data_IF_881620288630
#
_entry.id   IF_881620288630
#
_cell.length_a   1.000
_cell.length_b   1.000
_cell.length_c   1.000
_cell.angle_alpha   90.00
_cell.angle_beta   90.00
_cell.angle_gamma   90.00
#
_symmetry.space_group_name_H-M   'P 1'
#
loop_
_entity.id
_entity.type
_entity.pdbx_description
1 polymer ?
#
# COMPACT_ATOMS: atom_id res chain seq x y z
N UNK A 1 -66.85 55.32 -13.60
CA UNK A 1 -68.03 54.62 -14.40
C UNK A 1 -68.00 53.39 -13.88
N UNK A 2 -69.25 53.08 -12.95
CA UNK A 2 -70.29 52.97 -13.35
C UNK A 2 -70.45 50.84 -13.73
N UNK A 3 -70.86 50.49 -13.50
CA UNK A 3 -72.16 50.37 -12.86
C UNK A 3 -71.57 48.21 -12.17
N UNK A 4 -72.17 47.68 -11.42
CA UNK A 4 -73.87 47.11 -10.70
C UNK A 4 -73.96 46.33 -10.92
N UNK A 5 -74.22 45.12 -9.95
CA UNK A 5 -75.38 44.11 -10.14
C UNK A 5 -75.23 42.61 -10.42
N UNK A 6 -75.65 41.85 -9.49
CA UNK A 6 -76.72 41.43 -9.21
C UNK A 6 -77.02 40.39 -8.73
N UNK A 7 -77.23 39.57 -8.30
CA UNK A 7 -78.07 38.16 -7.92
C UNK A 7 -78.08 36.97 -8.17
N UNK A 8 -78.56 35.77 -8.00
CA UNK A 8 -79.16 35.28 -6.97
C UNK A 8 -78.59 33.62 -7.16
N UNK A 9 -78.33 33.11 -5.46
CA UNK A 9 -78.87 31.98 -4.76
C UNK A 9 -79.24 30.46 -5.69
N UNK A 10 -78.61 29.73 -5.37
CA UNK A 10 -79.76 28.23 -4.85
C UNK A 10 -78.56 27.33 -4.39
N UNK A 11 -78.24 26.89 -3.32
CA UNK A 11 -78.92 25.72 -2.45
C UNK A 11 -78.40 24.07 -2.96
N UNK A 12 -76.93 24.53 -2.10
CA UNK A 12 -77.18 22.60 -1.32
C UNK A 12 -77.34 21.16 -2.24
N UNK A 13 -76.02 20.86 -1.91
CA UNK A 13 -75.94 18.94 -1.59
C UNK A 13 -74.66 19.16 -0.76
N UNK A 14 -74.69 18.81 0.30
CA UNK A 14 -73.54 18.16 1.30
C UNK A 14 -73.03 16.61 0.58
N UNK A 15 -71.81 17.15 -0.39
CA UNK A 15 -70.89 15.47 -0.16
C UNK A 15 -69.29 15.68 0.02
N UNK A 16 -69.27 14.81 1.19
CA UNK A 16 -67.42 14.88 2.14
C UNK A 16 -67.26 13.90 1.31
N UNK A 17 -66.32 14.75 0.80
CA UNK A 17 -65.05 13.62 0.82
C UNK A 17 -64.35 12.57 1.40
N UNK A 18 -64.11 11.57 1.39
CA UNK A 18 -63.36 10.23 1.69
C UNK A 18 -62.09 10.84 1.96
N UNK A 19 -61.74 10.80 3.01
CA UNK A 19 -60.03 10.77 3.19
C UNK A 19 -59.39 9.51 2.85
N UNK A 20 -58.68 9.86 1.93
CA UNK A 20 -57.68 9.27 1.17
C UNK A 20 -56.51 9.21 2.48
N UNK A 21 -56.71 8.18 3.18
CA UNK A 21 -55.37 7.76 3.55
C UNK A 21 -53.98 7.13 3.08
N UNK A 22 -52.92 8.44 3.47
CA UNK A 22 -52.13 8.73 2.96
C UNK A 22 -51.55 7.38 3.32
N UNK A 23 -50.84 6.79 2.43
CA UNK A 23 -49.72 5.44 2.85
C UNK A 23 -48.75 5.99 2.71
N UNK A 24 -48.19 6.01 4.40
CA UNK A 24 -46.92 6.36 4.49
C UNK A 24 -45.87 5.76 4.17
N UNK A 25 -44.88 6.41 3.80
CA UNK A 25 -44.02 5.52 2.64
C UNK A 25 -42.97 4.85 4.01
N UNK A 26 -43.04 3.78 4.00
CA UNK A 26 -42.19 2.83 4.74
C UNK A 26 -41.14 3.94 5.07
N UNK A 27 -40.48 3.53 6.39
CA UNK A 27 -39.10 3.92 6.53
C UNK A 27 -37.89 3.98 5.99
N UNK A 28 -37.69 4.13 5.39
CA UNK A 28 -36.31 4.24 4.63
C UNK A 28 -34.90 3.50 6.01
N UNK A 29 -34.65 2.09 5.80
CA UNK A 29 -33.64 2.16 6.37
C UNK A 29 -32.60 2.66 6.35
N UNK A 30 -32.04 3.44 7.20
CA UNK A 30 -30.60 4.17 6.81
C UNK A 30 -29.68 2.82 6.98
N UNK A 31 -29.23 2.33 5.86
CA UNK A 31 -27.90 1.44 6.35
C UNK A 31 -26.93 1.92 6.90
N UNK A 32 -27.02 0.93 8.26
CA UNK A 32 -26.33 1.24 9.30
C UNK A 32 -24.16 1.36 8.79
N UNK A 33 -24.22 2.30 8.84
CA UNK A 33 -22.38 2.01 8.61
C UNK A 33 -21.81 1.21 8.31
N UNK A 34 -21.43 0.30 7.04
CA UNK A 34 -21.05 -0.94 7.20
C UNK A 34 -19.82 -1.22 8.21
N UNK A 35 -19.67 -1.95 9.33
CA UNK A 35 -18.47 -1.99 10.11
C UNK A 35 -17.60 -2.38 9.47
N UNK A 36 -16.55 -1.61 9.23
CA UNK A 36 -15.31 -1.75 8.87
C UNK A 36 -14.83 -3.28 9.26
N UNK A 37 -13.94 -4.38 8.18
CA UNK A 37 -13.90 -5.67 9.08
C UNK A 37 -12.69 -5.81 9.94
N UNK A 38 -12.13 -6.27 10.54
CA UNK A 38 -11.22 -7.11 11.52
C UNK A 38 -9.95 -6.24 10.59
N UNK A 39 -9.00 -6.34 11.23
CA UNK A 39 -7.58 -5.76 10.60
C UNK A 39 -7.02 -7.11 10.42
N UNK A 40 -7.33 -8.08 10.86
CA UNK A 40 -6.87 -9.57 10.46
C UNK A 40 -7.24 -10.33 9.54
N UNK A 41 -8.38 -9.87 9.25
CA UNK A 41 -9.18 -10.55 8.34
C UNK A 41 -8.81 -9.70 6.52
N UNK A 42 -8.67 -8.28 6.82
CA UNK A 42 -8.23 -7.81 5.55
C UNK A 42 -6.45 -8.53 5.43
N UNK A 43 -6.01 -8.31 6.39
CA UNK A 43 -4.44 -9.12 6.04
C UNK A 43 -4.19 -10.52 5.72
N UNK A 44 -5.24 -11.22 6.26
CA UNK A 44 -5.06 -12.49 5.51
C UNK A 44 -5.34 -12.28 4.07
N UNK A 45 -6.56 -11.59 3.85
CA UNK A 45 -6.96 -10.97 2.24
C UNK A 45 -6.04 -10.75 1.43
N UNK A 46 -5.27 -9.95 1.97
CA UNK A 46 -3.84 -9.13 1.29
C UNK A 46 -2.61 -9.92 1.24
N UNK A 47 -2.48 -11.17 2.17
CA UNK A 47 -2.23 -12.21 2.23
C UNK A 47 -1.85 -13.01 0.61
N UNK A 48 -3.44 -13.42 1.13
CA UNK A 48 -3.47 -14.40 0.00
C UNK A 48 -3.29 -13.76 -1.96
N UNK A 49 -4.12 -12.67 -2.03
CA UNK A 49 -3.96 -11.76 -2.98
C UNK A 49 -2.42 -12.24 -3.20
N UNK A 50 -1.52 -11.25 -2.05
CA UNK A 50 -0.01 -10.94 -2.50
C UNK A 50 0.65 -12.10 -2.91
N UNK A 51 0.02 -13.74 -2.21
CA UNK A 51 0.80 -14.77 -2.53
C UNK A 51 0.40 -15.32 -4.26
N UNK A 52 -0.95 -14.74 -4.71
CA UNK A 52 -0.91 -15.22 -5.63
C UNK A 52 -0.33 -14.44 -6.96
N UNK A 53 0.25 -13.20 -6.89
CA UNK A 53 0.95 -12.54 -7.75
C UNK A 53 2.38 -13.43 -7.78
N UNK A 54 2.70 -13.47 -9.44
CA UNK A 54 4.25 -13.68 -9.45
C UNK A 54 5.04 -13.45 -9.91
N UNK A 55 4.77 -12.28 -10.06
CA UNK A 55 5.58 -10.87 -10.58
C UNK A 55 4.37 -9.72 -10.74
N UNK A 56 5.54 -8.44 -10.78
CA UNK A 56 4.96 -7.38 -11.06
C UNK A 56 5.84 -5.85 -11.46
N UNK A 57 5.52 -5.17 -11.82
CA UNK A 57 6.48 -3.62 -11.76
C UNK A 57 5.12 -2.26 -11.31
N UNK A 58 6.12 -1.78 -10.88
CA UNK A 58 5.01 -0.59 -10.21
C UNK A 58 6.59 0.47 -10.56
N UNK A 59 5.69 1.82 -11.00
CA UNK A 59 6.62 3.15 -10.50
C UNK A 59 6.63 3.19 -9.02
N UNK A 60 7.40 3.62 -8.08
CA UNK A 60 7.49 4.21 -6.87
C UNK A 60 7.92 5.38 -6.97
N UNK A 61 7.54 6.44 -5.26
CA UNK A 61 8.42 7.41 -4.99
C UNK A 61 8.36 6.95 -3.77
N UNK A 62 9.84 6.92 -2.86
CA UNK A 62 10.53 7.06 -1.61
C UNK A 62 10.34 8.18 -1.40
N UNK A 63 9.37 8.55 -0.07
CA UNK A 63 10.03 9.56 0.93
C UNK A 63 10.64 9.27 2.34
N UNK A 64 11.53 9.78 2.46
CA UNK A 64 12.90 9.45 4.11
C UNK A 64 12.33 10.98 4.59
N UNK A 65 11.78 10.10 6.02
CA UNK A 65 11.82 11.84 6.56
C UNK A 65 12.59 11.12 8.15
N UNK A 66 13.44 11.96 8.24
CA UNK A 66 14.93 11.71 9.30
C UNK A 66 14.34 12.15 10.52
N UNK A 67 14.32 11.13 11.83
CA UNK A 67 13.28 11.16 12.90
C UNK A 67 13.89 12.93 14.21
N UNK A 68 15.21 12.93 14.27
CA UNK A 68 15.75 13.64 15.16
C UNK A 68 15.74 15.15 14.16
N UNK A 69 16.65 14.81 13.15
CA UNK A 69 17.08 16.25 12.21
C UNK A 69 15.65 16.75 10.90
N UNK A 70 14.64 16.05 10.96
CA UNK A 70 13.26 16.06 10.75
C UNK A 70 13.93 16.70 8.76
N UNK A 71 15.20 15.60 8.51
CA UNK A 71 15.34 15.79 7.23
C UNK A 71 14.15 15.31 6.22
N UNK A 72 14.27 15.68 5.27
CA UNK A 72 13.48 14.92 4.22
C UNK A 72 14.08 14.59 3.27
N UNK A 73 14.15 13.62 2.35
CA UNK A 73 14.61 13.13 0.93
C UNK A 73 13.56 12.61 0.19
N UNK A 74 13.48 12.80 -0.99
CA UNK A 74 12.40 12.15 -1.89
C UNK A 74 13.52 11.72 -3.19
N UNK A 75 12.74 10.63 -3.84
CA UNK A 75 13.26 9.33 -4.47
C UNK A 75 12.41 9.07 -5.21
N UNK A 76 12.59 8.65 -6.57
CA UNK A 76 11.57 8.25 -7.44
C UNK A 76 12.38 6.99 -8.42
N UNK A 77 11.36 6.10 -8.81
CA UNK A 77 11.98 5.10 -9.82
C UNK A 77 11.25 4.04 -10.39
N UNK A 78 11.48 2.49 -10.78
CA UNK A 78 10.71 1.53 -10.96
C UNK A 78 10.88 0.37 -10.29
N UNK A 79 9.87 -0.16 -9.80
CA UNK A 79 10.47 -1.76 -8.93
C UNK A 79 9.92 -2.69 -9.61
N UNK A 80 10.55 -3.92 -10.15
CA UNK A 80 10.16 -4.86 -10.94
C UNK A 80 10.62 -6.38 -9.73
N UNK A 81 9.55 -7.05 -9.38
CA UNK A 81 9.73 -7.90 -8.37
C UNK A 81 8.82 -9.55 -9.04
N UNK A 82 9.91 -10.42 -9.02
CA UNK A 82 9.56 -11.71 -9.44
C UNK A 82 9.64 -12.81 -8.05
N UNK A 83 8.79 -13.38 -7.87
CA UNK A 83 8.42 -14.48 -6.37
C UNK A 83 9.42 -15.84 -7.02
N UNK A 84 10.13 -16.36 -6.04
CA UNK A 84 10.69 -15.86 -4.64
C UNK A 84 12.10 -15.02 -5.58
N UNK A 85 11.76 -14.11 -4.39
CA UNK A 85 13.03 -13.93 -3.82
C UNK A 85 13.73 -12.39 -4.95
N UNK A 86 13.79 -12.54 -6.47
CA UNK A 86 14.10 -11.87 -7.28
C UNK A 86 13.68 -10.14 -7.24
N UNK A 87 14.09 -9.29 -7.09
CA UNK A 87 13.49 -8.11 -7.13
C UNK A 87 15.17 -6.81 -7.46
N UNK A 88 14.25 -5.92 -8.37
CA UNK A 88 15.08 -4.57 -9.12
C UNK A 88 14.50 -3.52 -8.53
N UNK A 89 15.38 -2.41 -8.51
CA UNK A 89 14.96 -0.70 -7.87
C UNK A 89 15.61 -0.09 -8.93
N UNK A 90 15.21 0.30 -9.73
CA UNK A 90 15.85 1.20 -10.58
C UNK A 90 15.45 2.78 -10.54
N UNK A 91 16.19 3.38 -9.51
CA UNK A 91 15.93 4.78 -8.51
C UNK A 91 16.78 5.70 -9.74
N UNK A 92 16.06 6.97 -10.48
CA UNK A 92 16.21 7.45 -11.26
C UNK A 92 16.34 9.18 -10.35
N UNK A 93 15.61 9.42 -9.83
CA UNK A 93 15.52 10.51 -9.14
C UNK A 93 16.24 10.64 -8.03
N UNK A 94 17.16 11.54 -7.41
CA UNK A 94 17.43 12.43 -7.80
C UNK A 94 18.92 12.30 -8.15
N UNK A 95 19.00 10.98 -7.63
CA UNK A 95 20.32 10.20 -8.00
C UNK A 95 20.00 8.90 -8.62
N UNK A 96 20.88 7.98 -9.38
CA UNK A 96 20.54 6.87 -10.02
C UNK A 96 21.46 6.01 -8.94
N UNK A 97 20.32 5.20 -8.78
CA UNK A 97 21.02 4.12 -8.02
C UNK A 97 20.36 2.63 -8.52
N UNK A 98 21.18 1.70 -7.97
CA UNK A 98 20.38 0.23 -8.19
C UNK A 98 20.49 -0.17 -7.53
N UNK A 99 19.41 -1.36 -6.62
CA UNK A 99 18.90 -2.63 -5.95
C UNK A 99 18.95 -3.72 -6.92
N UNK A 100 19.55 -5.01 -6.66
CA UNK A 100 19.08 -5.98 -7.45
C UNK A 100 19.31 -6.85 -6.74
N UNK A 101 18.49 -7.88 -6.65
CA UNK A 101 18.59 -9.18 -5.96
C UNK A 101 18.59 -10.18 -7.11
N UNK A 102 19.05 -10.93 -7.54
CA UNK A 102 18.72 -12.30 -7.82
C UNK A 102 18.19 -13.73 -7.35
N UNK A 103 18.05 -13.56 -6.33
CA UNK A 103 17.14 -14.61 -5.15
C UNK A 103 18.49 -15.05 -4.02
N UNK A 104 19.78 -15.04 -4.22
CA UNK A 104 20.37 -15.50 -3.59
C UNK A 104 21.17 -14.33 -3.22
N UNK A 105 21.64 -13.55 -4.25
CA UNK A 105 22.45 -12.11 -3.68
C UNK A 105 21.65 -10.71 -4.05
N UNK A 106 22.11 -9.47 -2.89
CA UNK A 106 21.38 -8.52 -3.03
C UNK A 106 23.01 -7.30 -3.97
N UNK A 107 22.73 -6.54 -4.63
CA UNK A 107 23.30 -5.71 -4.97
C UNK A 107 23.07 -4.03 -4.53
N UNK A 108 23.39 -3.42 -4.00
CA UNK A 108 23.14 -1.72 -4.01
C UNK A 108 24.16 -1.23 -4.71
N UNK A 109 24.07 -0.81 -5.78
CA UNK A 109 25.04 0.16 -6.87
C UNK A 109 24.89 1.36 -7.14
N UNK A 110 25.76 2.20 -6.34
CA UNK A 110 26.04 3.88 -6.55
C UNK A 110 26.69 3.88 -8.02
N UNK A 111 26.22 4.27 -9.29
CA UNK A 111 27.07 4.79 -10.14
C UNK A 111 28.07 6.05 -10.35
N UNK A 112 27.54 6.83 -10.11
CA UNK A 112 28.52 7.94 -9.60
C UNK A 112 29.24 7.90 -8.52
N UNK A 113 29.81 6.98 -7.55
CA UNK A 113 30.78 6.81 -6.27
C UNK A 113 30.87 5.33 -6.91
N UNK A 114 30.86 4.54 -7.72
CA UNK A 114 31.73 3.89 -8.42
C UNK A 114 31.84 2.11 -7.24
N UNK A 115 30.65 2.51 -6.38
CA UNK A 115 30.31 1.58 -5.52
C UNK A 115 29.66 0.84 -5.65
N UNK A 116 30.11 -0.73 -4.82
CA UNK A 116 28.43 -2.02 -4.78
C UNK A 116 29.06 -2.26 -3.86
N UNK A 117 27.69 -2.44 -2.77
CA UNK A 117 27.72 -3.02 -1.63
C UNK A 117 26.69 -4.32 -1.85
N UNK A 118 27.54 -5.59 -1.40
CA UNK A 118 27.12 -6.93 -2.00
C UNK A 118 26.80 -7.92 -0.98
N UNK A 119 25.56 -8.54 -0.77
CA UNK A 119 25.23 -9.25 0.57
C UNK A 119 24.41 -10.70 0.28
N UNK A 120 23.95 -11.43 0.55
CA UNK A 120 23.47 -12.63 0.20
C UNK A 120 21.82 -12.34 1.11
N UNK A 121 20.75 -12.35 0.31
CA UNK A 121 19.74 -12.50 0.39
C UNK A 121 19.63 -12.95 2.34
N UNK A 122 18.97 -12.44 2.99
CA UNK A 122 18.39 -12.90 4.10
C UNK A 122 17.60 -14.25 3.94
N UNK A 123 17.91 -15.33 4.86
CA UNK A 123 16.74 -16.45 5.18
C UNK A 123 15.60 -16.04 5.18
N UNK A 124 14.41 -16.88 5.07
CA UNK A 124 12.97 -16.57 4.97
C UNK A 124 13.03 -15.90 7.17
N UNK A 125 13.73 -16.92 7.93
CA UNK A 125 13.72 -16.83 9.20
C UNK A 125 14.37 -15.97 9.63
N UNK A 126 15.18 -15.07 8.99
CA UNK A 126 16.28 -13.96 9.20
C UNK A 126 15.58 -12.29 8.72
N UNK A 127 14.32 -12.66 8.11
CA UNK A 127 14.01 -11.58 7.34
C UNK A 127 12.36 -11.32 7.36
N UNK A 128 12.43 -10.10 8.13
CA UNK A 128 10.75 -9.73 8.18
C UNK A 128 10.84 -7.39 8.00
N UNK A 129 11.57 -7.70 6.92
CA UNK A 129 11.20 -5.91 6.33
C UNK A 129 10.53 -6.12 5.74
N UNK A 130 10.05 -4.82 5.12
CA UNK A 130 8.87 -4.62 4.40
C UNK A 130 9.29 -4.89 2.82
N UNK A 131 10.56 -4.90 2.57
CA UNK A 131 11.51 -4.92 1.16
C UNK A 131 11.02 -7.05 0.96
N UNK A 132 11.51 -7.91 2.20
CA UNK A 132 11.31 -9.04 1.91
C UNK A 132 9.84 -9.86 1.80
N UNK A 133 9.07 -8.87 2.68
CA UNK A 133 7.70 -9.56 1.79
C UNK A 133 7.02 -9.13 0.95
N UNK A 134 7.56 -7.50 -0.55
CA UNK A 134 7.92 -7.54 -1.61
C UNK A 134 8.23 -8.51 -2.06
N UNK A 135 9.61 -9.13 -1.36
CA UNK A 135 10.46 -10.43 -2.17
C UNK A 135 9.55 -11.91 -2.51
N UNK A 136 8.39 -11.84 -1.25
CA UNK A 136 7.76 -13.32 -1.23
C UNK A 136 8.10 -14.10 -0.16
N UNK A 137 9.01 -13.37 0.79
CA UNK A 137 9.39 -14.11 1.86
C UNK A 137 8.82 -14.13 2.86
N UNK A 138 8.04 -12.84 3.59
CA UNK A 138 7.52 -12.73 4.97
C UNK A 138 6.11 -13.61 4.78
N UNK A 139 5.10 -13.18 5.70
CA UNK A 139 3.69 -13.52 6.34
C UNK A 139 3.54 -12.25 6.77
N UNK A 140 1.98 -11.93 6.71
CA UNK A 140 1.62 -10.89 7.25
C UNK A 140 1.15 -11.34 8.96
N UNK A 141 0.71 -12.40 8.31
CA UNK A 141 -0.67 -12.84 9.72
C UNK A 141 0.60 -13.83 10.45
N UNK A 142 1.41 -14.51 10.14
CA UNK A 142 2.66 -15.47 10.82
C UNK A 142 3.37 -14.13 11.54
N UNK A 143 3.50 -13.45 10.57
CA UNK A 143 5.14 -12.79 11.59
C UNK A 143 4.46 -11.46 12.18
N UNK A 144 3.31 -10.87 12.15
CA UNK A 144 3.03 -9.73 13.05
C UNK A 144 1.78 -9.30 13.68
N UNK A 145 1.80 -8.58 14.34
CA UNK A 145 0.28 -8.31 15.56
C UNK A 145 -0.49 -7.09 13.93
N UNK A 146 -1.23 -7.45 13.99
CA UNK A 146 -1.64 -6.22 12.62
C UNK A 146 -3.03 -6.07 13.44
N UNK A 147 -3.24 -4.35 13.30
CA UNK A 147 -4.23 -3.60 13.80
C UNK A 147 -4.32 -2.07 12.20
N UNK A 148 -5.36 -1.57 12.90
CA UNK A 148 -5.83 -0.25 11.73
C UNK A 148 -4.93 0.06 11.90
N UNK A 149 -4.19 1.20 10.97
CA UNK A 149 -3.79 2.50 11.24
C UNK A 149 -4.17 3.38 11.16
N UNK A 150 -4.26 4.85 11.52
CA UNK A 150 -4.65 5.77 11.68
C UNK A 150 -4.49 6.64 9.68
N UNK A 151 -5.62 7.68 10.02
CA UNK A 151 -5.51 8.03 8.43
C UNK A 151 -5.83 7.25 7.08
N UNK A 152 -6.38 6.11 7.06
CA UNK A 152 -6.91 5.50 6.31
C UNK A 152 -8.67 6.28 5.06
N UNK A 153 -8.40 5.95 3.88
CA UNK A 153 -9.29 6.43 3.22
C UNK A 153 -10.10 5.65 2.90
N UNK A 154 -11.48 6.34 1.83
CA UNK A 154 -12.51 5.12 1.71
C UNK A 154 -11.98 3.95 0.71
N UNK A 155 -10.97 4.65 -0.07
CA UNK A 155 -10.17 3.74 -1.34
C UNK A 155 -9.18 2.88 -1.14
N UNK A 156 -9.18 3.38 0.33
CA UNK A 156 -7.89 2.47 1.21
C UNK A 156 -8.03 1.68 2.16
N UNK A 157 -7.45 0.92 2.16
CA UNK A 157 -7.11 0.20 4.19
C UNK A 157 -5.49 0.61 4.73
N UNK A 158 -5.31 1.39 5.33
CA UNK A 158 -4.16 1.10 6.35
C UNK A 158 -3.97 0.27 7.50
N UNK A 159 -3.05 -0.98 7.10
CA UNK A 159 -2.81 -1.52 8.50
C UNK A 159 -1.09 -1.12 8.75
N UNK A 160 -1.28 -1.14 10.67
CA UNK A 160 0.07 -0.89 10.78
C UNK A 160 0.13 -2.56 11.19
N UNK A 161 1.56 -3.10 11.60
CA UNK A 161 2.12 -3.65 11.25
C UNK A 161 2.90 -4.06 12.34
N UNK A 162 2.95 -4.44 13.94
CA UNK A 162 3.97 -4.49 14.37
C UNK A 162 4.27 -5.84 14.90
N UNK A 163 5.54 -6.07 14.67
CA UNK A 163 6.39 -7.71 14.29
C UNK A 163 6.50 -7.87 15.90
N UNK A 164 6.07 -9.41 15.43
CA UNK A 164 6.18 -10.32 16.87
C UNK A 164 7.70 -10.31 17.65
N UNK A 165 8.68 -10.19 16.64
CA UNK A 165 9.81 -10.50 16.87
C UNK A 165 10.78 -9.13 17.00
N UNK A 166 11.78 -8.49 17.63
CA UNK A 166 11.82 -7.45 17.51
C UNK A 166 12.96 -6.95 16.31
N UNK A 167 13.03 -5.85 15.48
CA UNK A 167 14.36 -6.39 14.23
C UNK A 167 14.58 -4.85 14.52
N UNK A 168 16.06 -4.98 13.91
CA UNK A 168 17.27 -4.10 13.89
C UNK A 168 16.88 -2.95 12.67
N UNK A 169 16.18 -2.80 11.60
CA UNK A 169 15.73 -1.83 10.62
C UNK A 169 14.31 -1.03 11.06
N UNK A 170 14.03 -1.88 12.07
CA UNK A 170 12.56 -1.11 11.91
C UNK A 170 11.64 -1.43 13.32
N UNK A 171 10.70 -0.68 14.06
CA UNK A 171 9.98 -0.91 15.11
C UNK A 171 8.85 -1.85 14.68
N UNK A 172 8.05 -1.07 13.50
CA UNK A 172 7.41 -1.07 12.80
C UNK A 172 7.14 -0.88 10.99
N UNK A 173 5.94 -1.11 10.99
CA UNK A 173 5.79 -1.32 9.06
C UNK A 173 4.20 -0.70 9.29
N UNK A 174 3.75 -0.37 8.05
CA UNK A 174 2.32 -0.09 7.48
C UNK A 174 2.06 -0.31 6.19
N UNK A 175 1.09 -0.92 5.93
CA UNK A 175 0.89 -1.74 4.69
C UNK A 175 -0.33 -0.45 4.13
N UNK A 176 -0.50 -0.12 3.25
CA UNK A 176 -1.46 1.05 2.41
C UNK A 176 -2.29 -0.01 0.86
N UNK A 177 -2.85 -0.47 1.18
CA UNK A 177 -4.05 -1.41 0.26
C UNK A 177 -4.89 -0.79 -0.53
N UNK A 178 -5.17 -1.06 -1.85
CA UNK A 178 -6.53 -0.45 -2.51
C UNK A 178 -7.59 -1.82 -2.42
N UNK A 179 -8.76 -0.76 -1.59
CA UNK A 179 -9.68 -1.22 -0.98
C UNK A 179 -10.56 -2.92 -2.05
N UNK A 180 -10.62 -1.66 -3.11
CA UNK A 180 -11.29 -2.86 -4.30
C UNK A 180 -10.57 -4.20 -4.79
N UNK A 181 -8.64 -3.84 -4.78
CA UNK A 181 -8.35 -4.53 -5.73
C UNK A 181 -7.05 -5.44 -4.43
N UNK A 182 -7.23 -5.02 -3.38
CA UNK A 182 -6.26 -5.43 -2.56
C UNK A 182 -4.89 -5.28 -2.88
N UNK A 183 -4.05 -4.69 -4.08
CA UNK A 183 -3.21 -4.29 -4.38
C UNK A 183 -2.37 -3.44 -3.14
N UNK A 184 -1.12 -3.56 -3.63
CA UNK A 184 -0.36 -3.19 -2.09
C UNK A 184 -0.23 -1.62 -2.45
N UNK A 185 0.10 -0.26 -2.63
CA UNK A 185 -0.36 1.16 -3.02
C UNK A 185 0.79 1.80 -2.31
N UNK A 186 1.17 1.32 -1.26
CA UNK A 186 2.00 1.90 -0.02
C UNK A 186 2.47 0.95 0.66
N UNK A 187 4.01 1.37 0.94
CA UNK A 187 4.58 0.54 2.32
C UNK A 187 5.26 1.68 3.24
N UNK A 188 5.42 1.27 4.93
CA UNK A 188 6.16 2.95 5.30
C UNK A 188 6.47 1.68 6.68
N UNK A 189 7.78 2.11 6.91
CA UNK A 189 8.56 1.92 8.08
C UNK A 189 9.45 2.56 8.65
N UNK A 190 8.54 2.64 10.30
CA UNK A 190 8.93 3.24 10.99
C UNK A 190 10.19 2.59 11.87
N UNK A 191 11.17 3.64 13.02
CA UNK A 191 11.99 3.36 13.54
C UNK A 191 11.48 3.98 14.87
N UNK A 192 12.18 3.89 15.94
CA UNK A 192 11.89 4.36 17.11
C UNK A 192 12.43 5.47 17.92
N UNK A 193 13.17 6.16 16.66
CA UNK A 193 14.27 7.81 16.90
C UNK A 193 12.92 8.53 15.96
N UNK A 194 11.37 7.94 15.64
CA UNK A 194 10.85 8.48 14.57
C UNK A 194 10.97 8.76 13.40
N UNK A 195 12.10 8.42 12.70
CA UNK A 195 12.25 8.17 11.26
C UNK A 195 11.12 7.70 10.67
N UNK A 196 11.47 7.48 9.20
CA UNK A 196 10.39 7.18 8.94
C UNK A 196 10.55 6.69 6.79
N UNK A 197 10.74 5.79 6.42
CA UNK A 197 10.75 5.47 4.96
C UNK A 197 9.24 4.68 4.57
N UNK A 198 9.25 6.19 3.91
CA UNK A 198 7.38 5.53 2.78
C UNK A 198 7.82 5.31 2.07
N UNK A 199 7.41 4.30 0.87
CA UNK A 199 7.29 4.29 -0.43
C UNK A 199 5.56 4.14 -1.02
N UNK A 200 5.54 5.02 -2.11
CA UNK A 200 3.92 5.43 -2.47
C UNK A 200 4.38 4.43 -3.96
N UNK A 201 3.33 3.63 -4.10
CA UNK A 201 3.70 2.61 -5.41
C UNK A 201 2.43 2.88 -6.76
N UNK A 202 2.74 2.94 -7.55
CA UNK A 202 1.93 3.22 -8.61
C UNK A 202 2.04 2.38 -9.74
N UNK A 203 1.37 2.71 -11.09
CA UNK A 203 1.62 2.12 -12.97
C UNK A 203 1.75 0.85 -12.53
N UNK A 204 1.01 -0.23 -11.67
CA UNK A 204 1.27 -1.40 -11.97
C UNK A 204 0.77 -2.37 -12.60
N UNK A 205 1.66 -3.14 -13.10
CA UNK A 205 1.48 -4.29 -14.26
C UNK A 205 1.79 -5.86 -13.10
N UNK A 206 0.40 -6.59 -12.98
CA UNK A 206 0.86 -8.03 -12.22
C UNK A 206 0.75 -9.19 -13.33
N UNK A 207 1.83 -10.41 -13.19
CA UNK A 207 1.99 -11.23 -13.73
C UNK A 207 2.25 -10.91 -14.73
N UNK A 208 3.00 -10.34 -15.39
CA UNK A 208 3.35 -10.00 -17.02
C UNK A 208 4.50 -11.17 -17.23
N UNK A 209 5.00 -11.92 -16.98
CA UNK A 209 5.73 -12.67 -17.15
C UNK A 209 7.13 -12.39 -17.21
N UNK A 210 7.88 -11.46 -16.56
CA UNK A 210 8.91 -11.04 -16.01
C UNK A 210 9.96 -12.19 -16.18
N UNK A 211 11.26 -11.74 -17.63
CA UNK A 211 12.07 -12.20 -17.69
C UNK A 211 12.87 -12.40 -16.66
N UNK A 212 13.80 -13.68 -16.05
CA UNK A 212 14.48 -13.54 -15.08
C UNK A 212 16.29 -12.99 -15.64
N UNK A 213 16.28 -12.42 -16.56
CA UNK A 213 17.52 -11.86 -17.28
C UNK A 213 17.36 -10.47 -16.17
N UNK A 214 16.14 -9.51 -16.20
CA UNK A 214 16.21 -8.08 -15.33
C UNK A 214 16.85 -8.17 -14.09
N UNK A 215 17.17 -9.60 -13.75
CA UNK A 215 17.19 -9.89 -11.96
C UNK A 215 19.04 -10.45 -11.73
N UNK A 216 19.61 -10.26 -13.32
CA UNK A 216 20.98 -10.16 -13.33
C UNK A 216 21.75 -8.83 -13.11
N UNK A 217 22.54 -8.70 -12.57
CA UNK A 217 23.92 -7.95 -12.52
C UNK A 217 25.12 -7.97 -12.25
N UNK A 218 25.67 -7.41 -13.59
CA UNK A 218 27.22 -8.01 -13.64
C UNK A 218 27.93 -6.07 -13.11
N UNK A 219 28.87 -6.40 -12.10
CA UNK A 219 29.66 -5.59 -11.22
C UNK A 219 30.63 -4.42 -12.68
N UNK A 220 29.96 -3.63 -13.05
CA UNK A 220 31.10 -2.96 -13.97
C UNK A 220 32.71 -3.36 -13.79
N UNK A 221 33.38 -2.53 -14.55
CA UNK A 221 35.01 -2.36 -14.13
C UNK A 221 34.91 -1.66 -13.76
N UNK A 222 35.92 -1.62 -12.23
CA UNK A 222 36.56 0.20 -12.14
C UNK A 222 35.46 0.51 -10.96
N UNK A 223 34.68 -0.91 -10.40
CA UNK A 223 33.74 -0.87 -9.06
C UNK A 223 34.71 -1.25 -8.00
N UNK A 224 34.32 -0.39 -6.70
CA UNK A 224 34.71 -0.89 -5.66
C UNK A 224 33.53 -1.83 -4.62
N UNK A 225 34.14 -3.22 -4.69
CA UNK A 225 33.24 -3.85 -3.93
C UNK A 225 32.75 -3.69 -2.33
N UNK A 226 31.98 -3.52 -1.48
CA UNK A 226 31.96 -3.19 -0.10
C UNK A 226 31.01 -4.62 0.32
N UNK A 227 31.89 -5.57 0.69
CA UNK A 227 30.95 -6.84 1.23
C UNK A 227 30.83 -6.42 2.59
N UNK A 228 29.53 -6.72 3.28
CA UNK A 228 29.29 -6.68 4.84
C UNK A 228 29.60 -8.25 5.13
N UNK A 229 30.73 -8.68 4.73
CA UNK A 229 31.25 -10.21 5.27
C UNK A 229 31.38 -10.72 6.87
N UNK A 230 29.98 -11.49 7.13
CA UNK A 230 30.60 -12.26 8.20
C UNK A 230 32.30 -12.73 7.35
N UNK A 231 33.04 -12.40 7.94
CA UNK A 231 34.50 -13.03 7.83
C UNK A 231 34.29 -14.63 8.75
N UNK A 232 34.45 -15.60 7.86
CA UNK A 232 34.58 -17.08 8.29
C UNK A 232 35.12 -16.99 9.82
#
# INVERSE_FOLDING_TARGET
MRWVRRHLLACAVAAMPSAAAGQGRPPQEISSPQARPPASDVAAALQRKYDAVKDFTASFTQTYEGGVLRRKASETGTVSVKKPGKMRWDYTSPEKKLFVSDGQTMFLYFPNDKQVMKNAVPSQDEATSAVLFLMGKGNIVRDFNVRWAEGGTDATYRLRLDPKTRQAEYDWLEISADRETLRIVGLTAGDAQGGRSSFALSNFKENSGLADKIFQFTIPRGTEVISSGKTP
#
